data_IF_021124371693
#
_entry.id   IF_021124371693
#
_cell.length_a   1.000
_cell.length_b   1.000
_cell.length_c   1.000
_cell.angle_alpha   90.00
_cell.angle_beta   90.00
_cell.angle_gamma   90.00
#
_symmetry.space_group_name_H-M   'P 1'
#
loop_
_entity.id
_entity.type
_entity.pdbx_description
1 polymer ?
#
# COMPACT_ATOMS: atom_id res chain seq x y z
N UNK A 1 -4.55 -6.95 -6.95
CA UNK A 1 -2.96 -7.02 -6.73
C UNK A 1 -2.22 -6.60 -6.83
N UNK A 2 -1.41 -5.91 -6.37
CA UNK A 2 0.12 -4.83 -6.60
C UNK A 2 1.28 -5.02 -5.88
N UNK A 3 2.60 -4.98 -6.12
CA UNK A 3 3.39 -5.42 -5.33
C UNK A 3 4.56 -4.29 -5.70
N UNK A 4 4.76 -3.78 -4.27
CA UNK A 4 5.58 -2.16 -4.40
C UNK A 4 6.81 -2.24 -3.92
N UNK A 5 7.74 -1.51 -4.03
CA UNK A 5 9.07 -1.58 -3.04
C UNK A 5 8.71 -0.40 -1.44
N UNK A 6 7.99 0.66 -1.75
CA UNK A 6 7.71 1.79 -0.89
C UNK A 6 6.26 1.69 -0.83
N UNK A 7 5.74 2.08 0.52
CA UNK A 7 4.43 2.20 0.65
C UNK A 7 3.87 3.24 -0.20
N UNK A 8 2.45 3.81 -1.32
CA UNK A 8 2.10 4.53 -1.37
C UNK A 8 2.01 5.22 -0.90
N UNK A 9 2.10 7.13 -1.72
CA UNK A 9 1.81 8.24 -1.07
C UNK A 9 -0.22 8.51 -0.97
N UNK A 10 -0.23 9.53 -0.73
CA UNK A 10 -2.07 9.91 -0.99
C UNK A 10 -1.96 10.01 -2.06
N UNK A 11 -1.60 10.18 -3.09
CA UNK A 11 -2.01 10.46 -4.56
C UNK A 11 -1.70 9.33 -5.53
N UNK A 12 -0.84 8.65 -5.45
CA UNK A 12 -0.45 7.18 -5.45
C UNK A 12 -2.11 6.29 -4.97
N UNK A 13 -1.88 6.40 -3.82
CA UNK A 13 -3.05 5.71 -3.16
C UNK A 13 -4.71 6.23 -3.71
N UNK A 14 -4.76 7.04 -4.19
CA UNK A 14 -6.20 7.66 -4.67
C UNK A 14 -6.11 6.54 -6.60
N UNK A 15 -5.27 6.65 -6.99
CA UNK A 15 -4.96 6.05 -8.44
C UNK A 15 -4.71 4.50 -8.53
N UNK A 16 -4.59 3.96 -7.16
CA UNK A 16 -4.41 2.71 -6.75
C UNK A 16 -6.05 2.27 -6.39
N UNK A 17 -7.02 2.91 -5.65
CA UNK A 17 -8.48 2.71 -5.25
C UNK A 17 -9.03 2.91 -6.52
N UNK A 18 -8.88 3.85 -7.45
CA UNK A 18 -9.25 4.03 -8.76
C UNK A 18 -9.63 2.52 -10.00
N UNK A 19 -8.18 2.50 -9.77
CA UNK A 19 -7.93 1.27 -10.78
C UNK A 19 -8.47 -0.37 -10.06
N UNK A 20 -9.30 -0.20 -8.93
CA UNK A 20 -9.87 -1.49 -8.68
C UNK A 20 -9.04 -2.41 -7.96
N UNK A 21 -7.53 -1.85 -7.46
CA UNK A 21 -6.67 -2.54 -6.91
C UNK A 21 -7.09 -3.09 -5.31
N UNK A 22 -7.88 -4.31 -5.28
CA UNK A 22 -7.74 -4.87 -4.07
C UNK A 22 -6.97 -4.84 -2.77
N UNK A 23 -5.54 -5.22 -3.60
CA UNK A 23 -4.53 -5.94 -2.11
C UNK A 23 -3.15 -4.65 -3.03
N UNK A 24 -2.34 -4.53 -1.76
CA UNK A 24 -1.48 -4.10 -1.96
C UNK A 24 -0.35 -4.53 -1.07
N UNK A 25 0.58 -4.96 -1.60
CA UNK A 25 1.83 -5.33 -0.74
C UNK A 25 3.02 -4.54 -1.23
N UNK A 26 3.65 -3.96 0.56
CA UNK A 26 4.58 -2.80 0.30
C UNK A 26 5.65 -3.55 1.09
N UNK A 27 6.95 -3.32 0.90
CA UNK A 27 8.24 -3.83 2.21
C UNK A 27 8.80 -2.44 2.76
N UNK A 28 8.57 -1.53 2.34
CA UNK A 28 9.44 -0.44 2.91
C UNK A 28 8.27 0.51 3.10
N UNK A 29 8.37 1.35 4.39
CA UNK A 29 7.21 2.23 4.86
C UNK A 29 7.57 3.47 4.51
N UNK A 30 7.16 4.34 3.78
CA UNK A 30 7.72 5.76 3.28
C UNK A 30 7.23 6.52 4.29
N UNK A 31 7.46 8.10 4.57
CA UNK A 31 7.73 8.38 5.64
C UNK A 31 6.79 8.92 6.06
N UNK A 32 5.48 9.14 5.19
CA UNK A 32 3.62 9.56 5.58
C UNK A 32 3.05 8.36 5.46
N UNK A 33 2.40 8.03 6.47
CA UNK A 33 1.18 7.16 6.26
C UNK A 33 -0.19 7.22 5.78
N UNK A 34 0.05 8.71 5.42
CA UNK A 34 -1.50 8.74 4.93
C UNK A 34 -2.09 8.30 3.76
N UNK A 35 -0.81 8.01 2.55
CA UNK A 35 -1.48 6.64 1.77
C UNK A 35 -2.06 5.58 1.80
N UNK A 36 -1.44 4.55 2.94
CA UNK A 36 -1.85 3.54 3.48
C UNK A 36 -3.54 3.31 4.46
N UNK A 37 -3.42 4.75 5.36
CA UNK A 37 -4.71 4.83 5.72
C UNK A 37 -5.73 5.06 5.03
N UNK A 38 -5.30 5.74 3.96
CA UNK A 38 -6.29 6.00 2.82
C UNK A 38 -7.05 4.81 2.20
N UNK A 39 -5.85 3.99 1.52
CA UNK A 39 -6.42 2.53 0.90
C UNK A 39 -6.45 1.58 2.22
N UNK A 40 -6.51 1.48 3.18
CA UNK A 40 -7.22 0.92 4.64
C UNK A 40 -8.84 1.21 4.70
N UNK A 41 -8.88 2.55 4.66
CA UNK A 41 -10.19 2.96 4.97
C UNK A 41 -10.89 2.68 3.28
N UNK A 42 -10.63 2.91 2.28
CA UNK A 42 -11.39 2.57 0.85
C UNK A 42 -11.37 0.67 1.07
N UNK A 43 -10.97 0.00 1.59
CA UNK A 43 -11.16 -1.51 2.06
C UNK A 43 -9.94 -2.65 1.17
N UNK A 44 -9.03 -1.48 0.48
CA UNK A 44 -7.95 -2.45 0.09
C UNK A 44 -7.09 -3.20 1.10
N UNK A 45 -6.58 -4.51 0.71
CA UNK A 45 -5.42 -5.18 2.04
C UNK A 45 -4.09 -4.47 1.58
N UNK A 46 -3.55 -4.77 2.71
CA UNK A 46 -2.87 -3.87 3.05
C UNK A 46 -1.96 -5.29 3.64
N UNK A 47 -0.74 -5.95 2.95
CA UNK A 47 0.00 -6.52 3.61
C UNK A 47 2.05 -5.70 3.74
N UNK A 48 2.49 -5.86 4.21
CA UNK A 48 3.45 -4.75 4.70
C UNK A 48 4.67 -6.51 4.58
N UNK A 49 5.41 -6.96 3.58
CA UNK A 49 6.92 -7.61 3.80
C UNK A 49 7.49 -7.04 4.47
N UNK A 50 7.35 -8.18 6.00
CA UNK A 50 8.90 -8.23 6.74
C UNK A 50 9.56 -8.72 5.89
N UNK A 51 11.28 -8.65 6.27
CA UNK A 51 12.41 -9.74 5.63
C UNK A 51 11.62 -10.85 6.33
N UNK A 52 11.66 -11.78 5.53
CA UNK A 52 11.63 -13.29 6.25
C UNK A 52 13.36 -13.23 6.44
N UNK A 53 13.91 -13.03 7.66
CA UNK A 53 14.85 -13.72 7.96
C UNK A 53 14.85 -14.79 7.82
N UNK A 54 15.61 -15.58 6.70
CA UNK A 54 15.77 -16.98 6.82
C UNK A 54 17.08 -17.51 7.23
#
# INVERSE_FOLDING_TARGET
TLYVTLSPCKECSKLIHQAGITRVVYQITYNDDSGLQFLKKAGVELKQLANLEM
#
